data_IF_542189618479
#
_entry.id   IF_542189618479
#
_cell.length_a   1.000
_cell.length_b   1.000
_cell.length_c   1.000
_cell.angle_alpha   90.00
_cell.angle_beta   90.00
_cell.angle_gamma   90.00
#
_symmetry.space_group_name_H-M   'P 1'
#
loop_
_entity.id
_entity.type
_entity.pdbx_description
1 polymer ?
#
# COMPACT_ATOMS: atom_id res chain seq x y z
N UNK A 1 -6.73 -12.30 -6.92
CA UNK A 1 -5.61 -12.85 -7.61
C UNK A 1 -4.02 -13.06 -6.77
N UNK A 2 -3.24 -13.92 -7.17
CA UNK A 2 -1.69 -13.36 -6.12
C UNK A 2 -0.92 -12.50 -6.62
N UNK A 3 -0.58 -12.65 -8.30
CA UNK A 3 0.24 -11.28 -9.42
C UNK A 3 -1.19 -10.84 -10.05
N UNK A 4 -0.58 -9.62 -10.57
CA UNK A 4 -2.06 -8.73 -11.43
C UNK A 4 -1.53 -8.73 -12.50
N UNK A 5 -2.66 -8.81 -13.23
CA UNK A 5 -2.43 -8.93 -15.09
C UNK A 5 -2.35 -7.79 -15.72
N UNK A 6 -1.56 -6.77 -15.01
CA UNK A 6 -0.97 -5.17 -15.37
C UNK A 6 0.45 -5.23 -16.78
N UNK A 7 0.77 -4.17 -17.17
CA UNK A 7 1.14 -3.98 -18.00
C UNK A 7 2.36 -2.87 -17.30
N UNK A 8 3.39 -2.67 -17.41
CA UNK A 8 4.39 -1.52 -17.36
C UNK A 8 4.01 -0.54 -17.98
N UNK A 9 4.02 0.27 -16.88
CA UNK A 9 3.15 1.96 -16.76
C UNK A 9 1.57 1.87 -17.00
N UNK A 10 0.93 0.89 -16.53
CA UNK A 10 -0.46 0.81 -16.71
C UNK A 10 -0.92 1.72 -15.24
N UNK A 11 -0.06 2.47 -14.44
CA UNK A 11 -0.44 3.21 -13.22
C UNK A 11 -0.22 4.80 -13.57
N UNK A 12 0.11 5.29 -14.27
CA UNK A 12 0.73 6.35 -15.02
C UNK A 12 -0.69 7.21 -15.39
N UNK A 13 -1.63 6.58 -16.40
CA UNK A 13 -2.94 6.84 -17.09
C UNK A 13 -4.27 7.19 -15.79
N UNK A 14 -3.73 6.13 -14.61
CA UNK A 14 -4.97 6.07 -13.36
C UNK A 14 -4.78 7.39 -12.37
N UNK A 15 -3.23 8.21 -12.49
CA UNK A 15 -3.35 9.19 -11.58
C UNK A 15 -2.93 10.15 -12.51
N UNK A 16 -3.22 11.59 -11.64
CA UNK A 16 -3.30 13.24 -12.22
C UNK A 16 -1.41 13.01 -12.65
N UNK A 17 -1.52 13.71 -13.36
CA UNK A 17 0.34 14.07 -13.90
C UNK A 17 0.88 15.20 -12.62
N UNK A 18 -0.39 15.68 -12.07
CA UNK A 18 0.25 17.37 -10.82
C UNK A 18 -0.64 16.69 -9.73
N UNK A 19 0.07 17.20 -8.60
CA UNK A 19 -0.22 17.14 -7.37
C UNK A 19 -2.08 18.00 -7.35
N UNK A 20 -2.90 17.64 -6.39
CA UNK A 20 -4.15 18.48 -6.53
C UNK A 20 -3.48 19.76 -5.78
N UNK A 21 -3.76 20.73 -6.48
CA UNK A 21 -3.37 22.10 -5.25
C UNK A 21 -4.28 22.42 -4.72
N UNK A 22 -5.60 21.70 -4.22
CA UNK A 22 -6.73 21.70 -2.95
C UNK A 22 -6.73 20.10 -2.45
N UNK A 23 -6.64 20.34 -1.46
CA UNK A 23 -7.11 19.14 -0.39
C UNK A 23 -8.53 18.47 -0.85
N UNK A 24 -8.12 16.77 -1.14
CA UNK A 24 -9.34 16.52 -1.64
C UNK A 24 -9.65 15.54 -0.33
N UNK A 25 -11.41 15.32 -0.14
CA UNK A 25 -11.82 14.09 0.66
C UNK A 25 -11.09 13.33 1.12
N UNK A 26 -10.89 12.93 1.81
CA UNK A 26 -10.15 11.74 2.44
C UNK A 26 -11.09 10.73 2.03
N UNK A 27 -11.82 10.15 1.42
CA UNK A 27 -12.63 9.63 1.45
C UNK A 27 -12.66 8.98 -0.15
N UNK A 28 -12.61 10.25 -0.91
CA UNK A 28 -11.98 10.05 -2.49
C UNK A 28 -10.54 9.16 -2.06
N UNK A 29 -9.25 10.18 -1.51
CA UNK A 29 -8.42 9.19 -1.33
C UNK A 29 -8.32 7.84 -0.82
N UNK A 30 -9.17 7.20 -0.35
CA UNK A 30 -9.09 5.97 0.30
C UNK A 30 -9.80 5.11 -1.11
N UNK A 31 -10.93 5.47 -1.34
CA UNK A 31 -10.97 4.96 -2.88
C UNK A 31 -10.13 4.39 -3.64
N UNK A 32 -9.16 5.39 -4.14
CA UNK A 32 -8.23 5.37 -5.06
C UNK A 32 -7.08 4.23 -4.80
N UNK A 33 -6.96 3.89 -3.54
CA UNK A 33 -6.50 2.68 -2.71
C UNK A 33 -6.99 1.20 -3.50
N UNK A 34 -8.01 1.39 -3.31
CA UNK A 34 -8.82 0.36 -4.12
C UNK A 34 -8.84 0.27 -5.31
N UNK A 35 -9.30 0.46 -6.21
CA UNK A 35 -9.22 1.05 -7.94
C UNK A 35 -8.00 1.16 -8.14
N UNK A 36 -7.13 2.04 -7.91
CA UNK A 36 -5.86 2.11 -8.59
C UNK A 36 -4.63 1.52 -8.06
N UNK A 37 -4.50 1.27 -6.52
CA UNK A 37 -2.99 0.56 -6.21
C UNK A 37 -3.51 -0.47 -6.44
N UNK A 38 -4.28 -0.98 -5.63
CA UNK A 38 -4.92 -2.86 -5.19
C UNK A 38 -4.71 -3.60 -6.38
N UNK A 39 -4.98 -2.80 -7.77
CA UNK A 39 -5.20 -3.73 -8.94
C UNK A 39 -3.96 -4.01 -9.46
N UNK A 40 -3.03 -3.32 -9.07
CA UNK A 40 -1.53 -3.73 -9.68
C UNK A 40 -0.46 -4.36 -8.32
N UNK A 41 -1.47 -4.56 -7.09
CA UNK A 41 -0.36 -5.22 -6.02
C UNK A 41 -0.60 -6.42 -6.68
N UNK A 42 1.04 -7.01 -6.17
CA UNK A 42 1.44 -8.67 -5.57
C UNK A 42 0.54 -9.07 -4.10
N UNK A 43 0.00 -9.61 -4.37
CA UNK A 43 -0.84 -10.19 -2.80
C UNK A 43 0.10 -10.72 -2.24
N UNK A 44 1.39 -10.51 -1.31
CA UNK A 44 2.13 -11.59 -0.54
C UNK A 44 1.78 -12.58 0.31
N UNK A 45 0.83 -12.12 0.86
CA UNK A 45 0.50 -12.04 1.83
C UNK A 45 -0.98 -13.21 2.01
N UNK A 46 -1.19 -13.45 0.35
CA UNK A 46 -2.22 -14.63 -0.28
C UNK A 46 -1.58 -16.17 0.29
N UNK A 47 -2.50 -16.87 1.15
CA UNK A 47 -2.16 -18.20 1.20
C UNK A 47 -1.12 -18.99 -0.16
N UNK A 48 -1.14 -18.48 -1.26
CA UNK A 48 -1.29 -19.55 -2.47
C UNK A 48 -0.05 -18.35 -3.13
N UNK A 49 0.54 -17.54 -2.31
CA UNK A 49 2.32 -16.85 -3.09
C UNK A 49 3.37 -17.86 -2.33
N UNK A 50 3.92 -18.22 -3.18
CA UNK A 50 5.33 -19.29 -2.78
C UNK A 50 6.51 -18.26 -3.68
N UNK A 51 6.20 -17.52 -4.38
CA UNK A 51 7.67 -16.98 -4.40
C UNK A 51 8.70 -16.44 -3.67
N UNK A 52 9.76 -16.50 -4.43
CA UNK A 52 10.84 -15.65 -3.11
C UNK A 52 11.31 -16.54 -1.48
N UNK A 53 11.34 -15.58 -1.15
CA UNK A 53 11.09 -15.54 0.71
C UNK A 53 9.50 -15.21 1.08
N UNK A 54 9.01 -16.00 2.56
CA UNK A 54 7.76 -15.23 3.30
C UNK A 54 8.07 -13.80 3.51
N UNK A 55 7.26 -12.84 3.82
CA UNK A 55 6.79 -12.03 4.13
C UNK A 55 6.56 -12.18 5.23
N UNK A 56 6.60 -12.25 6.44
CA UNK A 56 5.88 -13.04 7.51
C UNK A 56 5.64 -11.29 8.45
N UNK A 57 4.15 -11.75 8.49
CA UNK A 57 3.64 -10.38 9.39
C UNK A 57 2.49 -10.63 10.10
N UNK A 58 1.99 -10.45 10.88
CA UNK A 58 1.17 -10.77 12.24
C UNK A 58 0.12 -9.35 12.74
N UNK A 59 -0.74 -10.23 13.31
CA UNK A 59 -1.64 -8.99 14.29
C UNK A 59 -0.78 -7.78 15.00
N UNK A 60 0.06 -8.33 15.99
CA UNK A 60 0.73 -7.71 17.03
C UNK A 60 2.15 -6.86 16.53
N UNK A 61 2.39 -7.38 15.16
CA UNK A 61 3.55 -6.61 14.55
C UNK A 61 2.92 -5.37 13.86
N UNK A 62 1.92 -5.64 13.49
CA UNK A 62 0.60 -4.38 12.81
C UNK A 62 0.53 -3.61 13.67
N UNK A 63 0.02 -3.91 14.59
CA UNK A 63 -0.40 -3.03 15.63
C UNK A 63 0.70 -2.11 16.70
N UNK A 64 2.08 -3.03 16.94
CA UNK A 64 3.18 -2.51 17.37
C UNK A 64 3.48 -1.12 16.44
N UNK A 65 3.74 -1.68 15.15
CA UNK A 65 3.88 -0.11 14.54
C UNK A 65 2.81 0.75 13.90
N UNK A 66 1.93 0.33 14.04
CA UNK A 66 0.69 1.60 14.18
C UNK A 66 1.02 2.56 15.59
N UNK A 67 1.90 2.01 16.86
CA UNK A 67 1.91 2.56 18.09
C UNK A 67 3.09 3.25 17.82
N UNK A 68 3.58 2.78 17.52
CA UNK A 68 5.52 3.34 17.13
C UNK A 68 5.24 4.05 16.15
N UNK A 69 4.66 4.06 15.05
CA UNK A 69 4.36 5.55 13.72
C UNK A 69 3.25 6.92 14.95
N UNK A 70 2.43 6.06 15.93
CA UNK A 70 1.95 7.21 16.55
C UNK A 70 2.78 8.07 17.79
N UNK A 71 3.78 7.07 18.31
CA UNK A 71 4.87 7.82 19.29
C UNK A 71 5.76 8.76 18.36
N UNK A 72 6.61 8.49 16.95
CA UNK A 72 7.33 9.46 16.69
C UNK A 72 8.33 10.35 16.74
N UNK A 73 9.15 9.05 17.81
CA UNK A 73 9.98 9.10 18.28
C UNK A 73 11.15 9.38 17.53
N UNK A 74 12.52 10.17 17.77
CA UNK A 74 13.45 9.98 17.04
C UNK A 74 14.64 9.63 18.22
N UNK A 75 15.42 7.77 17.93
CA UNK A 75 15.91 7.47 18.68
C UNK A 75 17.61 7.96 18.55
N UNK A 76 17.88 9.05 18.32
CA UNK A 76 19.53 9.22 18.14
C UNK A 76 20.02 9.65 19.31
N UNK A 77 21.26 9.69 19.64
CA UNK A 77 22.24 9.93 20.65
C UNK A 77 23.29 11.13 20.49
#
# INVERSE_FOLDING_TARGET
QVVPSVKPGYLRPLVPEQPPQQAEPWTAVMADIERVVMSGVTHWHSPRFHAYFPTANSYPAIVADMLSGAIACIGFT
#
